data_IF_305224571110
#
_entry.id   IF_305224571110
#
_cell.length_a   1.000
_cell.length_b   1.000
_cell.length_c   1.000
_cell.angle_alpha   90.00
_cell.angle_beta   90.00
_cell.angle_gamma   90.00
#
_symmetry.space_group_name_H-M   'P 1'
#
loop_
_entity.id
_entity.type
_entity.pdbx_description
1 polymer ?
#
# COMPACT_ATOMS: atom_id res chain seq x y z
N UNK A 1 -3.05 23.72 -15.70
CA UNK A 1 -1.63 23.70 -16.30
C UNK A 1 -2.13 22.04 -16.56
N UNK A 2 -2.11 21.91 -17.64
CA UNK A 2 -1.75 20.32 -18.25
C UNK A 2 -0.34 19.66 -18.26
N UNK A 3 -0.30 18.26 -18.55
CA UNK A 3 1.27 17.76 -18.83
C UNK A 3 1.39 18.13 -20.71
N UNK A 4 -0.01 18.17 -21.51
CA UNK A 4 0.11 18.30 -22.86
C UNK A 4 0.91 20.19 -23.10
N UNK A 5 0.68 21.01 -21.89
CA UNK A 5 1.14 22.54 -22.17
C UNK A 5 3.02 22.04 -21.83
N UNK A 6 3.49 21.22 -21.04
CA UNK A 6 4.53 21.21 -20.56
C UNK A 6 5.65 20.69 -21.29
N UNK A 7 5.18 19.40 -22.03
CA UNK A 7 6.13 18.79 -23.03
C UNK A 7 6.41 19.62 -24.16
N UNK A 8 5.92 20.59 -24.78
CA UNK A 8 6.82 21.24 -25.80
C UNK A 8 8.36 22.16 -24.98
N UNK A 9 8.16 22.65 -23.63
CA UNK A 9 8.83 23.19 -22.97
C UNK A 9 9.79 22.38 -22.71
N UNK A 10 10.18 21.15 -22.32
CA UNK A 10 10.78 19.76 -22.00
C UNK A 10 11.59 19.27 -22.89
N UNK A 11 10.58 19.15 -24.26
CA UNK A 11 11.44 18.49 -25.42
C UNK A 11 12.93 19.23 -25.90
N UNK A 12 13.15 20.71 -25.99
CA UNK A 12 14.27 21.57 -26.50
C UNK A 12 15.37 21.23 -24.78
N UNK A 13 14.88 20.62 -24.01
CA UNK A 13 16.12 20.23 -23.11
C UNK A 13 17.13 19.42 -23.65
N UNK A 14 18.25 19.72 -22.69
CA UNK A 14 19.44 18.79 -22.94
C UNK A 14 19.30 17.12 -22.16
N UNK A 15 19.66 16.10 -22.50
CA UNK A 15 19.70 15.08 -21.51
C UNK A 15 20.42 15.20 -20.25
N UNK A 16 21.47 16.10 -19.62
CA UNK A 16 21.25 16.25 -18.41
C UNK A 16 20.50 16.92 -17.76
N UNK A 17 19.71 18.04 -17.90
CA UNK A 17 19.00 18.81 -17.87
C UNK A 17 17.39 18.22 -17.73
N UNK A 18 16.42 16.98 -18.44
CA UNK A 18 15.99 16.59 -18.46
C UNK A 18 16.14 15.00 -17.13
N UNK A 19 17.29 14.86 -17.57
CA UNK A 19 17.63 14.17 -15.57
C UNK A 19 17.76 14.81 -14.48
N UNK A 20 17.63 16.48 -14.29
CA UNK A 20 17.72 17.35 -13.48
C UNK A 20 16.44 17.41 -12.60
N UNK A 21 15.70 17.97 -13.66
CA UNK A 21 14.09 17.76 -13.85
C UNK A 21 13.48 16.52 -12.92
N UNK A 22 13.64 15.28 -13.88
CA UNK A 22 13.60 14.19 -12.75
C UNK A 22 13.75 14.20 -12.10
N UNK A 23 15.06 13.94 -11.27
CA UNK A 23 15.28 14.18 -9.75
C UNK A 23 14.43 15.18 -8.79
N UNK A 24 14.53 16.26 -9.08
CA UNK A 24 13.66 17.63 -8.30
C UNK A 24 11.93 16.83 -8.49
N UNK A 25 11.74 16.54 -9.58
CA UNK A 25 10.11 15.92 -9.68
C UNK A 25 9.95 14.72 -8.65
N UNK A 26 10.57 13.88 -8.83
CA UNK A 26 10.97 12.46 -7.33
C UNK A 26 10.79 13.18 -6.10
N UNK A 27 11.92 14.11 -6.33
CA UNK A 27 11.95 14.79 -4.58
C UNK A 27 10.71 15.50 -4.49
N UNK A 28 10.72 16.08 -4.83
CA UNK A 28 9.26 16.60 -4.84
C UNK A 28 7.65 15.51 -4.08
N UNK A 29 7.55 14.71 -5.29
CA UNK A 29 6.74 13.48 -4.86
C UNK A 29 6.97 12.80 -3.49
N UNK A 30 8.27 12.69 -3.13
CA UNK A 30 8.70 12.11 -2.75
C UNK A 30 8.29 12.91 -0.77
N UNK A 31 8.52 14.56 -0.60
CA UNK A 31 8.23 15.23 0.28
C UNK A 31 6.45 15.30 0.11
N UNK A 32 5.67 15.48 -0.91
CA UNK A 32 4.33 15.58 -0.77
C UNK A 32 3.96 14.13 -0.15
N UNK A 33 4.52 12.93 -0.79
CA UNK A 33 4.08 11.92 0.20
C UNK A 33 4.41 11.80 1.65
N UNK A 34 5.36 12.16 2.02
CA UNK A 34 5.83 12.56 3.30
C UNK A 34 4.72 13.75 4.14
N UNK A 35 4.41 14.40 3.36
CA UNK A 35 3.50 15.49 3.95
C UNK A 35 1.71 14.95 4.26
N UNK A 36 1.47 14.27 3.45
CA UNK A 36 0.23 13.49 3.24
C UNK A 36 0.12 12.26 3.92
N UNK A 37 0.86 11.67 4.60
CA UNK A 37 0.97 10.96 5.73
C UNK A 37 0.50 11.69 6.82
N UNK A 38 -1.12 11.07 6.94
CA UNK A 38 -1.85 11.51 8.10
C UNK A 38 -0.89 11.32 9.08
N UNK A 39 -0.71 12.23 10.40
CA UNK A 39 0.06 12.60 11.51
C UNK A 39 -0.30 10.92 11.79
N UNK A 40 0.52 10.15 11.99
CA UNK A 40 0.60 8.72 12.83
C UNK A 40 0.17 8.93 14.16
N UNK A 41 -0.90 8.37 14.52
CA UNK A 41 -1.41 8.60 15.65
C UNK A 41 -0.74 7.93 16.39
N UNK A 42 -0.05 8.31 17.94
CA UNK A 42 0.85 7.71 18.13
C UNK A 42 0.33 5.61 18.77
N UNK A 43 1.58 5.52 18.57
CA UNK A 43 1.21 3.97 18.65
C UNK A 43 1.15 3.50 19.92
N UNK A 44 -0.40 4.12 20.77
CA UNK A 44 -0.38 3.77 21.95
C UNK A 44 -1.71 2.58 21.65
N UNK A 45 -1.96 2.68 21.29
CA UNK A 45 -3.12 1.50 20.45
C UNK A 45 -2.82 0.25 20.55
N UNK A 46 -2.03 -0.61 21.63
CA UNK A 46 -1.55 -1.74 21.67
C UNK A 46 -2.12 -2.33 20.61
N UNK A 47 -1.42 -3.57 19.86
CA UNK A 47 -1.25 -4.43 19.13
C UNK A 47 -2.83 -5.32 19.66
N UNK A 48 -4.05 -5.08 19.06
CA UNK A 48 -5.24 -6.29 19.92
C UNK A 48 -5.05 -7.40 18.49
N UNK A 49 -4.93 -8.38 19.24
CA UNK A 49 -4.44 -9.45 17.97
C UNK A 49 -5.90 -10.01 18.01
N UNK A 50 -7.02 -9.75 18.83
CA UNK A 50 -8.35 -11.09 18.33
C UNK A 50 -9.00 -9.47 18.08
N UNK A 51 -8.57 -8.34 17.65
CA UNK A 51 -9.50 -7.55 16.71
C UNK A 51 -8.72 -7.58 15.32
N UNK A 52 -7.50 -7.51 15.29
CA UNK A 52 -6.70 -7.93 13.99
C UNK A 52 -7.13 -9.13 13.11
N UNK A 53 -7.35 -10.72 14.06
CA UNK A 53 -7.51 -11.72 13.37
C UNK A 53 -8.94 -11.92 13.28
N UNK A 54 -9.80 -10.95 13.73
CA UNK A 54 -11.05 -11.13 13.94
C UNK A 54 -11.26 -12.65 15.05
N UNK A 55 -12.48 -12.56 15.85
CA UNK A 55 -12.83 -13.54 16.61
C UNK A 55 -13.35 -14.54 16.10
N UNK A 56 -12.00 -14.97 15.76
CA UNK A 56 -12.33 -16.79 15.58
C UNK A 56 -12.39 -17.84 16.65
N UNK A 57 -13.60 -17.68 16.86
CA UNK A 57 -14.14 -18.77 17.89
C UNK A 57 -14.09 -20.25 17.08
N UNK A 58 -13.68 -20.70 15.88
CA UNK A 58 -13.44 -21.98 15.48
C UNK A 58 -12.81 -22.89 16.20
N UNK A 59 -13.37 -23.58 17.24
CA UNK A 59 -12.66 -24.45 18.35
C UNK A 59 -11.87 -24.98 16.76
N UNK A 60 -10.32 -25.44 17.36
CA UNK A 60 -9.76 -26.68 16.83
C UNK A 60 -10.22 -27.91 16.15
N UNK A 61 -11.70 -28.69 16.80
CA UNK A 61 -12.78 -29.61 16.73
C UNK A 61 -13.56 -29.17 15.45
N UNK A 62 -14.05 -27.79 15.37
CA UNK A 62 -14.90 -27.38 13.98
C UNK A 62 -13.95 -27.15 12.69
N UNK A 63 -12.60 -26.96 13.29
CA UNK A 63 -12.08 -27.29 11.70
C UNK A 63 -11.55 -28.42 10.87
N UNK A 64 -10.87 -29.06 11.95
CA UNK A 64 -11.13 -30.40 12.26
C UNK A 64 -12.11 -31.56 11.26
N UNK A 65 -13.64 -30.52 12.48
CA UNK A 65 -14.63 -31.99 11.70
C UNK A 65 -14.58 -30.91 9.57
N UNK A 66 -14.85 -30.15 9.72
CA UNK A 66 -15.19 -29.14 8.73
C UNK A 66 -14.18 -30.09 7.24
N UNK A 67 -12.96 -30.12 8.22
CA UNK A 67 -11.99 -30.61 7.15
C UNK A 67 -12.58 -32.67 6.86
N UNK A 68 -12.64 -33.18 7.86
CA UNK A 68 -13.22 -34.35 7.29
C UNK A 68 -14.55 -34.59 6.64
N UNK A 69 -15.05 -33.75 6.89
CA UNK A 69 -16.46 -33.80 5.95
C UNK A 69 -16.28 -33.44 4.61
N UNK A 70 -15.04 -32.51 4.63
CA UNK A 70 -14.52 -31.90 2.75
C UNK A 70 -13.80 -33.28 2.60
N UNK A 71 -13.07 -34.38 3.08
CA UNK A 71 -12.84 -35.55 2.70
C UNK A 71 -13.73 -36.49 2.13
N UNK A 72 -14.98 -37.15 2.76
CA UNK A 72 -15.91 -37.88 2.71
C UNK A 72 -16.72 -37.27 1.83
N UNK A 73 -16.76 -36.52 0.96
CA UNK A 73 -17.46 -36.16 -0.67
C UNK A 73 -16.92 -36.24 -1.74
N UNK A 74 -15.49 -36.74 -1.61
CA UNK A 74 -14.48 -37.21 -3.18
C UNK A 74 -14.76 -39.02 -2.69
N UNK A 75 -15.42 -39.81 -2.56
CA UNK A 75 -15.62 -41.05 -2.89
C UNK A 75 -17.09 -40.91 -3.90
#
# INVERSE_FOLDING_TARGET
MTIDELIPSIVPLSHGEKIRLLQVVLQQLAQEESASAEPTRPATDGFEPQRFFGVAHQSRQQVDGYLASLREGWN
#
